data_IF_206362503750
#
_entry.id   IF_206362503750
#
_cell.length_a   1.000
_cell.length_b   1.000
_cell.length_c   1.000
_cell.angle_alpha   90.00
_cell.angle_beta   90.00
_cell.angle_gamma   90.00
#
_symmetry.space_group_name_H-M   'P 1'
#
loop_
_entity.id
_entity.type
_entity.pdbx_description
1 polymer ?
#
# COMPACT_ATOMS: atom_id res chain seq x y z
N UNK A 1 12.02 22.10 -3.73
CA UNK A 1 12.87 21.33 -4.34
C UNK A 1 12.59 19.94 -4.18
N UNK A 2 11.16 19.25 -4.75
CA UNK A 2 10.16 18.45 -4.26
C UNK A 2 10.90 16.89 -5.44
N UNK A 3 11.56 15.83 -4.75
CA UNK A 3 12.55 14.81 -5.62
C UNK A 3 11.11 14.00 -6.20
N UNK A 4 10.59 14.29 -6.96
CA UNK A 4 9.72 12.96 -7.93
C UNK A 4 10.22 12.02 -7.78
N UNK A 5 9.97 11.07 -6.91
CA UNK A 5 10.36 9.43 -6.89
C UNK A 5 9.44 8.61 -7.86
N UNK A 6 9.98 8.43 -9.28
CA UNK A 6 9.85 7.51 -10.06
C UNK A 6 8.95 6.29 -9.89
N UNK A 7 8.55 5.92 -8.62
CA UNK A 7 7.60 5.11 -8.46
C UNK A 7 6.38 4.97 -8.30
N UNK A 8 5.66 6.45 -8.75
CA UNK A 8 4.46 6.02 -8.64
C UNK A 8 3.39 6.75 -9.90
N UNK A 9 4.73 6.21 -11.30
CA UNK A 9 3.74 6.31 -12.60
C UNK A 9 3.66 4.81 -13.02
N UNK A 10 3.34 3.87 -11.92
CA UNK A 10 2.64 2.41 -12.56
C UNK A 10 1.17 2.22 -11.87
N UNK A 11 0.23 1.77 -12.67
CA UNK A 11 -0.73 1.39 -11.94
C UNK A 11 0.25 0.47 -11.52
N UNK A 12 -0.61 0.49 -9.81
CA UNK A 12 -0.46 -0.23 -8.85
C UNK A 12 -1.85 -1.19 -9.37
N UNK A 13 -0.61 -2.46 -10.11
CA UNK A 13 -1.88 -3.79 -10.48
C UNK A 13 -3.08 -4.12 -9.78
N UNK A 14 -4.44 -3.86 -9.66
CA UNK A 14 -5.58 -4.01 -8.74
C UNK A 14 -5.32 -4.53 -7.84
N UNK A 15 -4.66 -4.54 -6.46
CA UNK A 15 -5.24 -5.06 -5.12
C UNK A 15 -6.82 -5.23 -5.31
N UNK A 16 -7.28 -6.69 -5.59
CA UNK A 16 -8.97 -6.89 -5.71
C UNK A 16 -9.12 -6.35 -4.02
N UNK A 17 -10.18 -5.77 -4.99
CA UNK A 17 -11.18 -4.75 -3.84
C UNK A 17 -12.28 -5.81 -3.70
N UNK A 18 -12.06 -7.12 -3.78
CA UNK A 18 -13.22 -8.11 -3.31
C UNK A 18 -12.64 -9.05 -2.06
N UNK A 19 -11.96 -8.48 -1.01
CA UNK A 19 -11.88 -9.33 -0.02
C UNK A 19 -13.11 -10.17 0.99
N UNK A 20 -13.13 -11.20 1.32
CA UNK A 20 -14.38 -11.42 2.05
C UNK A 20 -14.02 -11.54 3.20
N UNK A 21 -14.09 -10.21 3.70
CA UNK A 21 -14.18 -9.58 5.07
C UNK A 21 -15.14 -10.52 5.78
N UNK A 22 -16.48 -10.37 5.29
CA UNK A 22 -17.65 -10.84 5.97
C UNK A 22 -17.66 -12.22 6.34
N UNK A 23 -16.52 -13.16 6.27
CA UNK A 23 -16.62 -14.79 6.37
C UNK A 23 -15.90 -14.71 7.76
N UNK A 24 -15.53 -13.78 8.53
CA UNK A 24 -14.23 -13.96 9.75
C UNK A 24 -15.11 -13.56 10.88
N UNK A 25 -15.81 -12.41 10.59
CA UNK A 25 -16.51 -11.91 11.49
C UNK A 25 -17.60 -12.70 12.25
N UNK A 26 -18.28 -13.74 11.64
CA UNK A 26 -19.29 -14.62 11.54
C UNK A 26 -18.87 -16.16 11.96
N UNK A 27 -17.67 -16.14 11.83
CA UNK A 27 -16.81 -17.23 12.49
C UNK A 27 -16.44 -17.01 14.24
N UNK A 28 -16.21 -15.38 14.32
CA UNK A 28 -16.03 -15.00 16.14
C UNK A 28 -17.70 -15.07 16.61
N UNK A 29 -18.58 -15.01 16.08
CA UNK A 29 -19.68 -15.16 16.97
C UNK A 29 -20.43 -16.55 17.38
N UNK A 30 -19.66 -17.59 16.72
CA UNK A 30 -20.15 -18.85 17.06
C UNK A 30 -19.66 -19.93 18.02
N UNK A 31 -18.28 -19.44 18.23
CA UNK A 31 -17.75 -20.40 19.45
C UNK A 31 -18.02 -20.18 20.46
N UNK A 32 -18.66 -20.51 21.49
CA UNK A 32 -19.08 -20.97 22.60
C UNK A 32 -17.70 -20.43 23.52
N UNK A 33 -17.81 -19.16 24.47
CA UNK A 33 -17.05 -18.40 25.16
C UNK A 33 -16.68 -19.49 26.27
N UNK A 34 -15.91 -20.23 26.31
CA UNK A 34 -15.56 -21.29 27.91
C UNK A 34 -14.97 -20.61 28.63
N UNK A 35 -14.68 -19.42 28.45
CA UNK A 35 -14.11 -18.83 30.08
C UNK A 35 -14.67 -17.98 30.57
N UNK A 36 -14.77 -17.76 31.96
CA UNK A 36 -14.97 -16.36 32.89
C UNK A 36 -14.21 -15.05 32.90
N UNK A 37 -13.29 -15.20 31.28
CA UNK A 37 -12.62 -14.07 31.10
C UNK A 37 -13.62 -13.08 29.80
N UNK A 38 -13.15 -12.03 30.22
CA UNK A 38 -14.11 -10.94 29.32
C UNK A 38 -13.11 -11.55 28.07
N UNK A 39 -14.60 -10.15 27.05
CA UNK A 39 -14.04 -10.90 25.91
C UNK A 39 -12.38 -10.16 24.81
N UNK A 40 -11.84 -11.14 24.68
CA UNK A 40 -10.86 -11.30 23.74
C UNK A 40 -10.30 -9.66 23.02
N UNK A 41 -9.06 -8.87 23.83
CA UNK A 41 -8.55 -8.02 23.34
C UNK A 41 -8.45 -7.92 21.79
N UNK A 42 -8.00 -9.04 21.38
CA UNK A 42 -7.49 -9.68 19.95
C UNK A 42 -9.05 -8.91 19.13
N UNK A 43 -10.47 -9.25 19.32
CA UNK A 43 -11.29 -9.20 18.79
C UNK A 43 -11.58 -7.55 18.37
N UNK A 44 -11.49 -6.84 19.81
CA UNK A 44 -11.49 -5.42 19.40
C UNK A 44 -10.57 -4.70 18.62
N UNK A 45 -9.30 -5.07 18.71
CA UNK A 45 -8.39 -4.54 18.17
C UNK A 45 -8.23 -5.14 16.66
N UNK A 46 -8.60 -6.38 16.02
CA UNK A 46 -8.76 -6.33 14.68
C UNK A 46 -10.48 -5.87 13.92
N UNK A 47 -11.82 -5.57 15.12
CA UNK A 47 -12.70 -4.32 14.38
C UNK A 47 -11.48 -2.79 14.42
N UNK A 48 -10.84 -2.47 15.02
CA UNK A 48 -10.34 -1.32 14.92
C UNK A 48 -9.34 -1.12 13.77
N UNK A 49 -8.50 -2.56 12.99
CA UNK A 49 -7.79 -2.42 12.30
C UNK A 49 -8.95 -2.49 11.23
N UNK A 50 -9.73 -2.89 10.92
CA UNK A 50 -10.57 -3.56 9.73
C UNK A 50 -11.67 -2.04 9.27
N UNK A 51 -11.45 -1.10 10.00
CA UNK A 51 -11.77 -0.10 10.39
C UNK A 51 -10.88 1.17 9.44
N UNK A 52 -9.34 0.98 9.93
CA UNK A 52 -8.50 1.86 9.29
C UNK A 52 -8.02 1.44 8.30
N UNK A 53 -8.15 0.28 7.82
CA UNK A 53 -8.01 -0.37 6.52
C UNK A 53 -8.76 -0.17 5.43
N UNK A 54 -10.55 -0.07 5.76
CA UNK A 54 -11.08 0.28 4.93
C UNK A 54 -10.83 2.13 4.67
N UNK A 55 -10.73 2.78 6.18
CA UNK A 55 -10.38 4.28 5.68
C UNK A 55 -9.31 4.22 4.47
N UNK A 56 -7.97 3.68 4.80
CA UNK A 56 -6.99 3.36 4.05
C UNK A 56 -7.16 3.48 2.31
N UNK A 57 -8.31 2.15 1.91
CA UNK A 57 -8.65 1.83 0.66
C UNK A 57 -9.31 3.09 0.47
N UNK A 58 -10.40 3.26 1.19
CA UNK A 58 -10.98 4.86 0.19
C UNK A 58 -10.11 6.01 -0.03
N UNK A 59 -9.09 6.23 1.10
CA UNK A 59 -8.02 6.79 0.67
C UNK A 59 -7.22 6.90 -0.71
N UNK A 60 -6.96 5.54 -1.15
CA UNK A 60 -6.28 5.18 -1.81
C UNK A 60 -7.40 5.32 -3.27
N UNK A 61 -8.45 5.04 -3.26
CA UNK A 61 -9.56 5.23 -4.40
C UNK A 61 -9.38 6.28 -4.71
N UNK A 62 -9.41 7.58 -3.61
CA UNK A 62 -9.70 9.54 -4.08
C UNK A 62 -8.23 9.31 -4.57
N UNK A 63 -7.41 8.99 -4.08
CA UNK A 63 -6.12 9.33 -4.87
C UNK A 63 -5.95 8.92 -6.55
N UNK A 64 -6.74 7.36 -6.75
CA UNK A 64 -6.81 7.23 -8.57
C UNK A 64 -7.67 7.75 -8.74
N UNK A 65 -8.37 8.41 -7.99
CA UNK A 65 -9.69 9.26 -9.06
C UNK A 65 -9.22 11.05 -9.59
N UNK A 66 -8.82 11.24 -8.72
CA UNK A 66 -7.83 12.40 -8.93
C UNK A 66 -6.41 12.20 -10.16
N UNK A 67 -5.73 11.15 -9.54
CA UNK A 67 -4.69 10.78 -10.95
C UNK A 67 -5.32 10.51 -12.00
N UNK A 68 -6.44 10.30 -12.08
CA UNK A 68 -7.13 10.33 -13.46
C UNK A 68 -7.62 11.16 -13.87
N UNK A 69 -8.06 11.95 -13.24
CA UNK A 69 -8.88 13.52 -13.50
C UNK A 69 -7.47 13.96 -13.76
N UNK A 70 -6.24 13.94 -13.45
CA UNK A 70 -5.09 14.95 -13.85
C UNK A 70 -4.93 14.21 -15.49
N UNK A 71 -4.51 12.78 -15.51
CA UNK A 71 -4.19 12.46 -16.48
C UNK A 71 -5.28 12.40 -17.94
N UNK A 72 -6.52 13.25 -17.89
CA UNK A 72 -7.75 13.84 -18.41
C UNK A 72 -7.14 14.97 -18.76
N UNK A 73 -7.07 16.18 -17.78
CA UNK A 73 -7.18 17.17 -18.02
C UNK A 73 -5.80 17.68 -18.29
N UNK A 74 -4.36 17.48 -18.63
CA UNK A 74 -3.42 17.86 -18.81
C UNK A 74 -2.11 16.56 -19.35
N UNK A 75 -2.72 14.97 -19.17
CA UNK A 75 -2.21 14.04 -19.63
C UNK A 75 -0.62 13.88 -19.00
N UNK A 76 0.13 12.87 -19.18
CA UNK A 76 1.19 12.45 -18.48
C UNK A 76 2.10 13.54 -18.82
N UNK A 77 3.29 13.66 -17.79
CA UNK A 77 4.39 14.54 -18.21
C UNK A 77 5.47 13.27 -18.97
N UNK A 78 5.27 13.50 -20.10
CA UNK A 78 6.16 12.58 -20.92
C UNK A 78 6.43 13.08 -22.38
N UNK A 79 7.18 13.39 -22.79
CA UNK A 79 8.12 13.01 -24.27
C UNK A 79 8.07 12.33 -24.95
N UNK A 80 8.25 12.30 -26.95
CA UNK A 80 8.66 11.08 -27.49
C UNK A 80 9.92 11.75 -27.89
N UNK A 81 10.92 10.73 -27.91
CA UNK A 81 12.08 10.81 -27.81
C UNK A 81 12.39 10.09 -29.33
N UNK A 82 12.69 10.47 -30.25
CA UNK A 82 13.35 9.91 -31.72
C UNK A 82 14.54 9.53 -31.50
N UNK A 83 14.59 7.88 -31.83
CA UNK A 83 15.99 7.60 -32.12
C UNK A 83 16.72 8.11 -33.37
N UNK A 84 18.33 8.13 -32.97
CA UNK A 84 18.89 8.87 -34.51
C UNK A 84 18.78 7.76 -35.33
N UNK A 85 19.42 6.55 -34.73
CA UNK A 85 19.85 5.29 -36.04
C UNK A 85 18.39 4.07 -36.32
N UNK A 86 17.24 4.36 -35.38
CA UNK A 86 16.24 3.69 -36.09
C UNK A 86 15.09 3.74 -36.73
N UNK A 87 14.56 5.13 -36.60
CA UNK A 87 13.17 5.21 -36.72
C UNK A 87 11.92 5.16 -35.74
N UNK A 88 12.59 4.83 -34.88
CA UNK A 88 11.50 4.21 -33.42
C UNK A 88 11.47 5.46 -32.33
N UNK A 89 10.05 6.07 -32.00
CA UNK A 89 10.33 6.75 -30.99
C UNK A 89 9.79 5.82 -29.42
N UNK A 90 11.11 6.39 -28.60
CA UNK A 90 10.80 6.35 -27.37
C UNK A 90 10.20 7.22 -26.49
N UNK A 91 9.19 6.66 -25.25
CA UNK A 91 8.82 7.66 -24.25
C UNK A 91 9.54 7.89 -23.39
N UNK A 92 10.10 9.13 -22.60
CA UNK A 92 10.74 9.66 -21.82
C UNK A 92 10.08 9.95 -21.07
N UNK A 93 10.00 9.81 -19.80
CA UNK A 93 9.39 10.30 -18.08
C UNK A 93 10.01 11.18 -17.57
N UNK A 94 11.48 11.06 -17.74
CA UNK A 94 12.45 11.69 -16.66
C UNK A 94 13.19 12.32 -17.78
N UNK A 95 13.97 13.56 -17.12
CA UNK A 95 15.55 14.35 -17.68
C UNK A 95 16.09 13.15 -17.82
N UNK A 96 16.64 12.14 -16.95
CA UNK A 96 17.69 10.91 -17.22
C UNK A 96 17.09 10.00 -18.16
N UNK A 97 16.22 10.09 -18.66
CA UNK A 97 15.46 9.04 -19.40
C UNK A 97 15.60 9.54 -20.83
N UNK A 98 15.80 10.86 -21.25
CA UNK A 98 15.68 11.80 -22.37
C UNK A 98 17.49 11.35 -22.91
N UNK A 99 18.15 11.54 -21.23
CA UNK A 99 19.80 11.73 -21.67
C UNK A 99 19.80 10.06 -21.87
N UNK A 100 19.34 9.37 -21.85
CA UNK A 100 19.86 7.96 -21.44
C UNK A 100 19.65 7.12 -22.89
N UNK A 101 17.78 8.00 -23.60
CA UNK A 101 18.07 7.17 -25.09
C UNK A 101 18.62 8.30 -25.64
N UNK A 102 19.05 9.72 -25.79
CA UNK A 102 20.06 9.99 -26.46
C UNK A 102 21.26 9.88 -26.54
N UNK A 103 22.03 9.07 -25.52
CA UNK A 103 23.18 8.73 -25.26
C UNK A 103 24.35 9.40 -25.01
N UNK A 104 25.66 9.16 -25.28
CA UNK A 104 26.71 10.11 -24.75
C UNK A 104 26.91 10.82 -26.07
N UNK A 105 25.90 11.39 -26.49
CA UNK A 105 26.66 12.03 -27.81
C UNK A 105 27.16 13.48 -27.78
N UNK A 106 27.53 14.00 -26.40
CA UNK A 106 28.53 14.20 -26.57
C UNK A 106 27.72 15.82 -26.08
N UNK A 107 28.45 17.07 -26.11
CA UNK A 107 27.27 18.32 -25.74
C UNK A 107 26.03 18.07 -26.12
N UNK A 108 24.93 18.84 -25.17
CA UNK A 108 23.75 18.46 -25.04
C UNK A 108 23.52 19.57 -26.47
N UNK A 109 22.86 18.92 -27.89
CA UNK A 109 22.60 19.24 -29.06
C UNK A 109 21.01 19.81 -28.36
N UNK A 110 20.56 20.83 -29.46
CA UNK A 110 19.77 21.83 -29.31
C UNK A 110 18.20 21.45 -29.68
N UNK A 111 18.33 19.43 -29.96
CA UNK A 111 17.18 18.40 -29.84
C UNK A 111 17.17 17.81 -28.22
N UNK A 112 18.04 17.73 -27.59
CA UNK A 112 17.68 17.47 -26.08
C UNK A 112 17.68 18.73 -25.73
N UNK A 113 18.10 19.65 -25.77
CA UNK A 113 17.46 20.94 -25.09
C UNK A 113 16.31 21.13 -25.40
N UNK A 114 15.93 20.70 -26.29
CA UNK A 114 14.17 20.86 -26.80
C UNK A 114 13.32 19.92 -25.89
N UNK A 115 14.03 18.90 -25.93
CA UNK A 115 13.17 17.72 -25.25
C UNK A 115 12.96 18.11 -23.70
N UNK A 116 14.20 18.24 -22.97
CA UNK A 116 13.76 18.84 -21.56
C UNK A 116 13.21 19.88 -20.98
N UNK A 117 13.41 21.16 -22.26
CA UNK A 117 12.57 22.13 -21.67
C UNK A 117 10.71 21.79 -22.31
N UNK A 118 10.41 20.74 -23.21
CA UNK A 118 8.85 20.03 -23.30
C UNK A 118 8.58 19.59 -22.24
N UNK A 119 9.31 18.50 -21.75
CA UNK A 119 9.07 17.92 -20.10
C UNK A 119 8.98 18.94 -19.32
N UNK A 120 10.08 19.97 -18.99
CA UNK A 120 9.46 20.52 -17.94
C UNK A 120 8.20 21.36 -18.01
N UNK A 121 8.08 21.61 -19.35
CA UNK A 121 6.69 22.29 -19.64
C UNK A 121 5.60 21.41 -19.41
N UNK A 122 5.61 20.79 -19.18
CA UNK A 122 4.68 19.62 -19.20
C UNK A 122 4.82 18.81 -17.38
N UNK A 123 5.59 19.06 -16.97
CA UNK A 123 5.95 18.93 -15.45
C UNK A 123 5.54 20.16 -14.58
N UNK A 124 5.44 21.68 -15.42
CA UNK A 124 4.72 22.55 -14.70
C UNK A 124 3.44 22.78 -14.77
N UNK A 125 2.96 21.96 -15.82
CA UNK A 125 1.23 22.22 -15.87
C UNK A 125 0.85 20.88 -14.90
N UNK A 126 1.46 19.95 -14.83
CA UNK A 126 0.70 18.60 -14.57
C UNK A 126 0.91 19.37 -12.67
N UNK A 127 2.04 19.80 -12.04
CA UNK A 127 2.35 20.54 -10.83
C UNK A 127 1.21 21.74 -10.27
N UNK A 128 0.62 22.45 -11.64
CA UNK A 128 0.05 23.43 -11.07
C UNK A 128 -1.44 22.90 -10.99
N UNK A 129 -1.94 21.95 -12.03
CA UNK A 129 -3.15 21.44 -11.63
C UNK A 129 -3.29 20.47 -10.41
N UNK A 130 -2.38 19.45 -10.07
CA UNK A 130 -2.06 18.69 -9.07
C UNK A 130 -2.16 19.46 -7.94
N UNK A 131 -1.98 20.63 -8.12
CA UNK A 131 -1.76 21.88 -6.71
C UNK A 131 -3.47 22.40 -6.45
N UNK A 132 -4.05 22.72 -8.04
CA UNK A 132 -5.18 22.81 -8.15
C UNK A 132 -6.47 21.78 -7.05
N UNK A 133 -6.18 20.71 -7.94
CA UNK A 133 -6.97 19.20 -7.42
C UNK A 133 -6.96 18.97 -5.64
N UNK A 134 -5.82 19.61 -5.17
CA UNK A 134 -5.60 19.14 -3.97
C UNK A 134 -4.96 17.62 -3.66
N UNK A 135 -4.08 17.11 -5.13
CA UNK A 135 -3.81 16.01 -5.31
C UNK A 135 -2.41 15.48 -4.13
N UNK A 136 -1.54 15.89 -4.06
CA UNK A 136 -0.42 16.19 -2.83
C UNK A 136 -1.17 15.78 -1.43
N UNK A 137 -2.11 16.66 -1.25
CA UNK A 137 -2.63 16.65 -0.03
C UNK A 137 -3.62 15.29 0.47
N UNK A 138 -4.05 14.63 -0.86
CA UNK A 138 -4.75 13.61 -0.68
C UNK A 138 -3.92 12.26 -0.67
N UNK A 139 -2.36 12.16 -1.41
CA UNK A 139 -1.14 11.03 -1.18
C UNK A 139 -0.74 11.10 0.07
N UNK A 140 -0.71 12.16 0.97
CA UNK A 140 -0.19 12.44 2.13
C UNK A 140 -1.40 11.75 3.49
N UNK A 141 -2.41 12.22 2.99
CA UNK A 141 -3.29 11.60 3.98
C UNK A 141 -3.87 9.71 3.35
N UNK A 142 -3.31 9.24 2.26
CA UNK A 142 -3.35 8.20 1.90
C UNK A 142 -2.20 7.43 2.51
N UNK A 143 -1.38 8.16 2.66
CA UNK A 143 0.00 7.26 3.00
C UNK A 143 0.21 7.77 4.79
N UNK A 144 0.12 8.57 5.14
CA UNK A 144 -0.82 8.49 6.50
C UNK A 144 -1.52 7.41 7.47
N UNK A 145 -2.68 7.49 6.25
CA UNK A 145 -3.44 6.03 6.85
C UNK A 145 -3.47 4.63 6.11
N UNK A 146 -2.37 4.69 5.47
CA UNK A 146 -1.69 3.08 5.58
C UNK A 146 -0.90 2.96 6.36
N UNK A 147 -0.08 3.88 7.04
CA UNK A 147 1.31 3.93 8.10
C UNK A 147 0.02 3.83 9.43
N UNK A 148 -0.92 4.14 9.95
CA UNK A 148 -1.91 3.97 10.86
C UNK A 148 -2.42 2.41 10.88
N UNK A 149 -2.79 2.05 9.90
CA UNK A 149 -3.29 0.79 9.55
C UNK A 149 -2.24 -0.41 9.89
N UNK A 150 -1.19 -0.12 9.60
CA UNK A 150 -0.21 -1.22 9.76
C UNK A 150 0.83 -0.98 11.11
N UNK A 151 0.53 -0.05 11.76
CA UNK A 151 0.59 0.40 12.83
C UNK A 151 -0.25 -0.48 13.83
N UNK A 152 -1.71 -0.20 13.56
CA UNK A 152 -2.68 -0.99 14.28
C UNK A 152 -2.29 -3.09 14.02
N UNK A 153 -2.02 -3.16 12.81
CA UNK A 153 -1.43 -4.66 12.81
C UNK A 153 -0.60 -4.98 13.86
N UNK A 154 0.62 -4.43 13.74
CA UNK A 154 2.07 -4.45 14.93
C UNK A 154 1.10 -4.64 16.52
N UNK A 155 -0.36 -3.72 16.26
CA UNK A 155 -0.74 -3.97 17.70
C UNK A 155 -1.50 -5.16 18.05
N UNK A 156 -2.08 -5.92 16.99
CA UNK A 156 -2.48 -7.19 17.32
C UNK A 156 -1.37 -8.20 17.54
N UNK A 157 -0.28 -8.35 16.91
CA UNK A 157 0.46 -9.27 16.88
C UNK A 157 1.60 -8.74 17.96
N UNK A 158 1.89 -7.85 18.93
CA UNK A 158 2.24 -7.42 20.11
C UNK A 158 1.50 -7.79 21.11
N UNK A 159 -0.12 -8.28 21.09
CA UNK A 159 -1.29 -8.77 21.83
C UNK A 159 -1.41 -9.93 22.27
N UNK A 160 -1.50 -10.27 23.24
CA UNK A 160 -1.71 -11.84 23.53
C UNK A 160 -3.10 -11.77 23.46
N UNK A 161 -3.55 -12.91 22.66
CA UNK A 161 -5.07 -13.23 22.87
C UNK A 161 -4.83 -14.24 23.78
N UNK A 162 -6.18 -13.91 24.20
CA UNK A 162 -6.78 -14.41 25.48
C UNK A 162 -7.73 -16.13 25.53
N UNK A 163 -8.05 -16.25 23.94
CA UNK A 163 -9.23 -17.13 23.52
C UNK A 163 -8.35 -18.08 22.29
N UNK A 164 -9.44 -19.28 22.09
CA UNK A 164 -8.84 -19.53 20.45
C UNK A 164 -9.86 -18.37 19.87
N UNK A 165 -10.82 -18.23 19.79
CA UNK A 165 -11.24 -16.98 18.52
C UNK A 165 -9.92 -15.69 18.33
N UNK A 166 -9.29 -15.27 19.62
CA UNK A 166 -8.36 -14.20 19.05
C UNK A 166 -6.99 -14.90 18.10
N UNK A 167 -6.73 -16.41 18.83
CA UNK A 167 -5.72 -17.14 17.97
C UNK A 167 -5.90 -17.09 16.27
N UNK A 168 -7.11 -17.67 16.34
CA UNK A 168 -8.13 -17.65 15.33
C UNK A 168 -7.75 -16.53 14.25
N UNK A 169 -8.47 -14.72 14.62
CA UNK A 169 -7.76 -13.74 14.35
C UNK A 169 -6.98 -13.70 13.91
N UNK A 170 -5.66 -13.45 14.66
CA UNK A 170 -4.20 -13.81 14.22
C UNK A 170 -3.88 -14.27 12.66
N UNK A 171 -4.22 -16.18 12.80
CA UNK A 171 -4.13 -16.92 11.93
C UNK A 171 -4.66 -16.52 10.39
N UNK A 172 -6.09 -15.99 10.48
CA UNK A 172 -6.79 -15.54 9.39
C UNK A 172 -6.18 -14.02 8.87
N UNK A 173 -5.75 -13.58 9.86
CA UNK A 173 -5.03 -11.93 9.21
C UNK A 173 -3.68 -12.21 8.80
N UNK A 174 -2.99 -13.08 9.61
CA UNK A 174 -1.41 -13.42 8.58
C UNK A 174 -2.00 -14.04 7.38
N UNK A 175 -2.63 -15.11 7.28
CA UNK A 175 -3.77 -15.64 5.55
C UNK A 175 -4.16 -14.41 4.52
N UNK A 176 -4.77 -13.59 5.27
CA UNK A 176 -4.85 -12.30 4.74
C UNK A 176 -3.82 -11.22 3.40
N UNK A 177 -3.02 -11.06 5.15
CA UNK A 177 -1.86 -10.30 4.42
C UNK A 177 -0.78 -11.37 3.30
N UNK A 178 -0.73 -12.62 3.73
CA UNK A 178 0.25 -13.24 3.01
C UNK A 178 -0.11 -13.54 1.42
N UNK A 179 -1.63 -13.24 0.73
CA UNK A 179 -2.88 -13.46 0.04
C UNK A 179 -2.07 -12.52 -1.06
N UNK A 180 -1.49 -11.34 -0.58
CA UNK A 180 -1.78 -10.12 -1.40
C UNK A 180 -0.41 -10.14 -2.04
N UNK A 181 0.79 -10.65 -1.96
CA UNK A 181 1.85 -10.95 -2.19
C UNK A 181 2.64 -11.79 -1.86
N UNK A 182 4.23 -12.36 -2.39
CA UNK A 182 5.18 -13.07 -1.67
C UNK A 182 5.29 -12.48 -0.01
N UNK A 183 5.00 -13.41 0.67
CA UNK A 183 5.32 -12.58 1.88
C UNK A 183 6.97 -12.56 2.51
N UNK A 184 6.76 -11.59 2.90
CA UNK A 184 8.05 -11.03 3.72
C UNK A 184 7.93 -11.73 4.77
N UNK A 185 9.35 -12.84 4.64
CA UNK A 185 9.89 -14.12 5.37
C UNK A 185 10.20 -13.54 6.65
N UNK A 186 10.66 -12.42 6.71
CA UNK A 186 11.67 -11.87 7.65
C UNK A 186 10.21 -11.21 8.64
N UNK A 187 8.75 -10.66 7.48
CA UNK A 187 7.86 -9.99 8.83
C UNK A 187 6.96 -11.17 9.17
N UNK A 188 6.60 -11.88 8.41
CA UNK A 188 5.86 -13.40 9.29
C UNK A 188 6.18 -14.68 10.48
N UNK A 189 7.72 -14.71 10.31
CA UNK A 189 8.15 -15.40 11.28
C UNK A 189 7.62 -14.31 12.60
N UNK A 190 8.07 -13.64 12.86
CA UNK A 190 7.70 -13.27 13.92
C UNK A 190 6.08 -13.12 14.40
N UNK A 191 5.61 -13.19 13.50
CA UNK A 191 4.00 -13.09 13.55
C UNK A 191 3.36 -14.64 13.60
N UNK A 192 3.81 -15.38 13.48
CA UNK A 192 3.48 -16.91 13.72
C UNK A 192 4.15 -17.38 15.24
N UNK A 193 5.25 -16.60 15.65
CA UNK A 193 5.97 -17.29 17.10
C UNK A 193 5.04 -16.19 18.41
N UNK A 194 4.20 -15.04 18.09
CA UNK A 194 3.22 -14.58 18.48
C UNK A 194 2.13 -15.69 18.56
N UNK A 195 1.38 -16.06 17.27
CA UNK A 195 0.47 -16.98 17.24
C UNK A 195 0.77 -18.00 18.51
N UNK A 196 1.89 -18.83 17.91
CA UNK A 196 2.21 -20.08 18.69
C UNK A 196 2.36 -19.84 20.19
N UNK A 197 2.79 -18.66 20.79
CA UNK A 197 3.36 -18.38 21.87
C UNK A 197 2.08 -18.01 22.62
N UNK A 198 0.79 -17.78 21.89
CA UNK A 198 -0.41 -17.66 22.59
C UNK A 198 -1.32 -18.97 22.63
N UNK A 199 -0.52 -19.84 21.67
CA UNK A 199 -1.48 -21.27 21.53
C UNK A 199 -0.82 -22.03 23.10
N UNK A 200 0.48 -21.39 23.16
CA UNK A 200 1.42 -22.73 24.11
C UNK A 200 0.76 -21.88 25.87
N UNK A 201 0.51 -20.46 25.75
CA UNK A 201 0.02 -19.93 26.69
C UNK A 201 -1.78 -20.40 27.43
N UNK A 202 -2.35 -20.53 26.52
CA UNK A 202 -4.00 -21.44 26.43
C UNK A 202 -3.71 -22.63 27.09
N UNK A 203 -2.62 -23.82 26.30
CA UNK A 203 -2.78 -25.19 27.12
C UNK A 203 -2.15 -25.22 28.57
N UNK A 204 -1.27 -24.16 29.01
CA UNK A 204 -0.81 -24.60 30.12
C UNK A 204 -1.90 -23.93 31.07
N UNK A 205 -2.51 -22.75 30.66
CA UNK A 205 -4.14 -22.27 31.26
C UNK A 205 -4.13 -23.41 31.78
N UNK A 206 -5.22 -24.29 30.77
CA UNK A 206 -6.07 -25.25 31.03
C UNK A 206 -5.62 -26.58 31.33
N UNK A 207 -4.49 -26.39 31.70
CA UNK A 207 -3.67 -27.62 32.50
C UNK A 207 -3.37 -27.73 34.06
N UNK A 208 -3.21 -26.55 34.36
CA UNK A 208 -3.29 -26.16 35.91
C UNK A 208 -4.40 -25.68 36.20
N UNK A 209 -6.03 -26.00 36.01
CA UNK A 209 -7.17 -26.41 36.33
C UNK A 209 -7.47 -27.88 37.04
N UNK A 210 -6.76 -28.37 36.87
CA UNK A 210 -6.65 -29.99 37.00
C UNK A 210 -6.06 -30.43 38.64
#
# INVERSE_FOLDING_TARGET
MAMFNSTTLFPLAGRPADHPCETLAAVAEELPNGSDQGPDPICALYAEWQKLHQQAVALCHEVQDLEAQLLQTVGAPMVAVQQVKGGESCLAHSHEDIDAILGDFGSPSEYAKDLHRKLATFEERWSAEAALLGFDDAMQRESEGWAQEAEAAKVIFSTSATSLAGIQIKLAFMIETCSVGPPDVMTLVPQLQSAFADVANLIAASSGRR
#
